data_IF_942024210330
#
_entry.id   IF_942024210330
#
_cell.length_a   1.000
_cell.length_b   1.000
_cell.length_c   1.000
_cell.angle_alpha   90.00
_cell.angle_beta   90.00
_cell.angle_gamma   90.00
#
_symmetry.space_group_name_H-M   'P 1'
#
loop_
_entity.id
_entity.type
_entity.pdbx_description
1 polymer ?
#
# COMPACT_ATOMS: atom_id res chain seq x y z
N UNK A 1 11.83 83.19 -32.68
CA UNK A 1 11.21 82.56 -34.21
C UNK A 1 10.57 81.60 -33.27
N UNK A 2 9.97 80.92 -32.80
CA UNK A 2 8.51 80.71 -33.19
C UNK A 2 8.25 79.05 -34.25
N UNK A 3 7.70 78.32 -32.64
CA UNK A 3 7.20 77.04 -33.03
C UNK A 3 6.01 77.21 -32.49
N UNK A 4 4.84 77.04 -33.70
CA UNK A 4 3.31 76.90 -32.98
C UNK A 4 2.86 75.91 -34.12
N UNK A 5 2.26 74.90 -34.14
CA UNK A 5 1.31 74.00 -34.54
C UNK A 5 0.33 73.46 -33.42
N UNK A 6 -0.51 73.90 -33.14
CA UNK A 6 -1.66 72.67 -32.76
C UNK A 6 -2.28 72.19 -33.99
N UNK A 7 -3.30 71.08 -33.36
CA UNK A 7 -3.98 70.54 -34.14
C UNK A 7 -3.68 69.28 -34.46
N UNK A 8 -4.67 68.11 -34.37
CA UNK A 8 -5.98 67.85 -34.83
C UNK A 8 -6.61 66.39 -33.80
N UNK A 9 -7.76 66.16 -33.86
CA UNK A 9 -8.09 65.20 -32.50
C UNK A 9 -7.94 63.72 -33.62
N UNK A 10 -7.80 62.95 -32.74
CA UNK A 10 -7.87 61.44 -33.16
C UNK A 10 -9.36 61.07 -32.96
N UNK A 11 -10.03 60.83 -34.13
CA UNK A 11 -11.44 60.65 -34.00
C UNK A 11 -11.55 59.01 -34.04
N UNK A 12 -12.71 58.58 -33.13
CA UNK A 12 -13.00 57.17 -32.37
C UNK A 12 -13.53 56.63 -33.88
N UNK A 13 -12.78 55.57 -34.25
CA UNK A 13 -13.68 54.62 -35.42
C UNK A 13 -14.43 53.81 -34.93
N UNK A 14 -16.17 53.52 -35.29
CA UNK A 14 -16.71 52.85 -34.72
C UNK A 14 -17.07 51.51 -35.59
N UNK A 15 -16.17 51.16 -36.07
CA UNK A 15 -15.70 49.77 -36.45
C UNK A 15 -14.96 48.87 -35.84
N UNK A 16 -15.73 48.01 -34.79
CA UNK A 16 -14.94 46.70 -34.12
C UNK A 16 -15.82 45.85 -34.33
N UNK A 17 -15.50 45.18 -35.00
CA UNK A 17 -16.43 43.83 -35.39
C UNK A 17 -16.15 43.18 -34.27
N UNK A 18 -17.73 42.68 -33.64
CA UNK A 18 -17.59 41.97 -32.54
C UNK A 18 -16.53 40.59 -33.09
N UNK A 19 -15.69 40.36 -32.42
CA UNK A 19 -14.44 39.04 -31.80
C UNK A 19 -15.27 37.87 -31.52
N UNK A 20 -15.74 37.28 -32.42
CA UNK A 20 -16.09 36.43 -32.16
C UNK A 20 -14.74 35.23 -31.40
N UNK A 21 -15.15 35.05 -30.13
CA UNK A 21 -14.27 34.47 -29.31
C UNK A 21 -14.44 32.99 -30.16
N UNK A 22 -12.74 32.93 -30.97
CA UNK A 22 -12.69 31.49 -30.80
C UNK A 22 -12.88 30.63 -30.03
N UNK A 23 -13.33 29.47 -30.55
CA UNK A 23 -13.14 28.23 -29.23
C UNK A 23 -11.80 27.57 -29.51
N UNK A 24 -11.00 28.21 -29.65
CA UNK A 24 -9.70 27.34 -29.97
C UNK A 24 -8.57 27.50 -29.18
N UNK A 25 -9.12 27.69 -27.96
CA UNK A 25 -8.25 28.11 -26.64
C UNK A 25 -8.17 27.06 -25.66
N UNK A 26 -8.97 25.97 -26.12
CA UNK A 26 -8.78 24.51 -25.26
C UNK A 26 -7.43 24.09 -25.59
N UNK A 27 -6.36 24.43 -24.32
CA UNK A 27 -4.78 24.21 -24.23
C UNK A 27 -5.28 22.78 -24.17
N UNK A 28 -4.55 21.75 -24.95
CA UNK A 28 -4.07 20.40 -25.15
C UNK A 28 -3.52 19.61 -24.34
N UNK A 29 -2.91 20.39 -23.42
CA UNK A 29 -2.09 19.86 -22.39
C UNK A 29 -3.17 19.81 -21.05
N UNK A 30 -3.78 20.67 -21.20
CA UNK A 30 -4.87 20.78 -20.05
C UNK A 30 -5.76 19.70 -20.14
N UNK A 31 -6.40 18.98 -21.55
CA UNK A 31 -7.10 17.97 -21.80
C UNK A 31 -6.37 16.59 -21.16
N UNK A 32 -5.27 16.88 -22.25
CA UNK A 32 -4.06 15.53 -21.66
C UNK A 32 -4.20 15.13 -20.09
N UNK A 33 -3.75 16.39 -18.99
CA UNK A 33 -3.92 15.96 -17.59
C UNK A 33 -5.31 15.83 -17.42
N UNK A 34 -6.38 15.84 -17.90
CA UNK A 34 -7.52 15.65 -17.42
C UNK A 34 -7.94 14.09 -17.90
N UNK A 35 -7.63 13.81 -19.05
CA UNK A 35 -8.17 12.49 -19.62
C UNK A 35 -7.36 11.58 -18.89
N UNK A 36 -5.38 11.76 -18.23
CA UNK A 36 -5.15 10.92 -17.72
C UNK A 36 -5.72 10.68 -16.07
N UNK A 37 -6.37 12.31 -15.51
CA UNK A 37 -7.09 11.70 -14.13
C UNK A 37 -7.85 11.31 -13.90
N UNK A 38 -8.59 11.10 -14.89
CA UNK A 38 -9.95 10.48 -15.09
C UNK A 38 -9.92 9.06 -15.29
N UNK A 39 -8.52 8.81 -15.89
CA UNK A 39 -8.21 7.08 -15.90
C UNK A 39 -7.91 6.70 -14.79
N UNK A 40 -7.28 7.27 -13.88
CA UNK A 40 -6.66 7.43 -12.59
C UNK A 40 -7.74 7.31 -11.68
N UNK A 41 -8.49 8.07 -11.92
CA UNK A 41 -10.06 7.87 -10.72
C UNK A 41 -10.69 6.82 -11.30
N UNK A 42 -10.93 6.25 -12.50
CA UNK A 42 -11.85 5.01 -13.01
C UNK A 42 -10.86 3.82 -12.61
N UNK A 43 -9.63 3.66 -12.69
CA UNK A 43 -8.15 2.74 -12.24
C UNK A 43 -9.23 2.51 -11.09
N UNK A 44 -9.00 3.59 -9.87
CA UNK A 44 -9.61 3.54 -8.45
C UNK A 44 -10.36 3.12 -8.14
N UNK A 45 -11.99 3.67 -8.37
CA UNK A 45 -13.06 2.94 -8.44
C UNK A 45 -12.82 1.75 -8.82
N UNK A 46 -12.20 0.83 -9.58
CA UNK A 46 -12.66 0.05 -10.51
C UNK A 46 -11.23 -1.11 -9.50
N UNK A 47 -10.86 -0.63 -9.14
CA UNK A 47 -9.71 -1.81 -8.46
C UNK A 47 -10.97 -1.52 -6.37
N UNK A 48 -11.11 -0.40 -5.98
CA UNK A 48 -12.08 -1.06 -4.48
C UNK A 48 -13.60 -1.23 -4.87
N UNK A 49 -14.00 -1.54 -6.61
CA UNK A 49 -15.01 -2.31 -6.48
C UNK A 49 -14.50 -3.74 -6.67
N UNK A 50 -13.77 -4.24 -7.15
CA UNK A 50 -13.24 -5.31 -7.46
C UNK A 50 -12.70 -6.21 -6.13
N UNK A 51 -11.45 -5.22 -5.57
CA UNK A 51 -10.88 -5.63 -4.85
C UNK A 51 -11.67 -6.06 -2.90
N UNK A 52 -12.16 -4.69 -2.86
CA UNK A 52 -12.90 -5.13 -1.89
C UNK A 52 -14.57 -5.18 -2.23
N UNK A 53 -15.67 -4.16 -2.85
CA UNK A 53 -16.62 -4.16 -2.59
C UNK A 53 -17.04 -5.48 -3.31
N UNK A 54 -16.97 -6.33 -4.11
CA UNK A 54 -17.34 -7.31 -4.82
C UNK A 54 -17.18 -8.84 -3.65
N UNK A 55 -16.24 -8.75 -3.41
CA UNK A 55 -15.49 -9.84 -2.37
C UNK A 55 -16.72 -9.86 -1.09
N UNK A 56 -16.86 -8.60 -0.64
CA UNK A 56 -17.51 -8.18 0.64
C UNK A 56 -18.92 -8.43 0.04
N UNK A 57 -19.33 -8.21 -0.87
CA UNK A 57 -20.77 -8.50 -1.55
C UNK A 57 -21.38 -10.01 -1.74
N UNK A 58 -20.20 -10.83 -2.05
CA UNK A 58 -20.74 -12.01 -2.17
C UNK A 58 -20.82 -13.02 -0.88
N UNK A 59 -19.51 -12.71 0.12
CA UNK A 59 -19.39 -12.88 1.48
C UNK A 59 -20.84 -12.64 2.45
N UNK A 60 -21.30 -11.44 2.34
CA UNK A 60 -22.55 -11.35 2.52
C UNK A 60 -23.78 -11.64 2.31
N UNK A 61 -24.07 -12.03 0.93
CA UNK A 61 -24.79 -12.52 0.12
C UNK A 61 -24.92 -14.53 0.55
N UNK A 62 -23.54 -15.03 0.46
CA UNK A 62 -23.52 -15.51 1.56
C UNK A 62 -23.49 -16.48 3.09
N UNK A 63 -23.97 -15.32 3.51
CA UNK A 63 -24.26 -15.61 5.01
C UNK A 63 -22.52 -15.33 5.57
N UNK A 64 -21.65 -15.60 4.78
CA UNK A 64 -20.26 -15.80 5.23
C UNK A 64 -19.19 -14.42 5.97
N UNK A 65 -19.72 -13.43 5.65
CA UNK A 65 -19.65 -11.87 6.51
C UNK A 65 -18.91 -11.83 7.87
N UNK A 66 -20.29 -12.41 8.41
CA UNK A 66 -19.96 -12.15 10.38
C UNK A 66 -19.53 -13.65 10.52
N UNK A 67 -19.09 -14.67 9.36
CA UNK A 67 -18.44 -15.72 10.48
C UNK A 67 -16.70 -16.47 9.81
N UNK A 68 -15.86 -16.45 10.66
CA UNK A 68 -14.96 -16.67 10.91
C UNK A 68 -14.69 -17.77 9.84
N UNK A 69 -13.30 -17.95 9.29
CA UNK A 69 -12.72 -18.31 7.91
C UNK A 69 -11.54 -19.02 7.88
N UNK A 70 -11.14 -19.87 7.63
CA UNK A 70 -9.88 -20.56 7.85
C UNK A 70 -9.12 -20.42 9.16
N UNK A 71 -8.25 -19.49 9.04
CA UNK A 71 -7.24 -19.44 9.83
C UNK A 71 -7.50 -18.24 10.72
N UNK A 72 -8.64 -17.50 10.11
CA UNK A 72 -9.23 -15.69 10.63
C UNK A 72 -9.56 -16.04 11.78
N UNK A 73 -10.49 -17.11 12.46
CA UNK A 73 -10.99 -17.08 13.57
C UNK A 73 -9.45 -17.21 14.72
N UNK A 74 -8.28 -17.64 14.42
CA UNK A 74 -8.08 -17.52 15.61
C UNK A 74 -7.14 -16.47 15.81
N UNK A 75 -6.80 -15.61 14.61
CA UNK A 75 -6.83 -13.92 14.50
C UNK A 75 -7.23 -13.40 15.18
N UNK A 76 -8.79 -13.43 14.77
CA UNK A 76 -9.48 -12.87 15.45
C UNK A 76 -10.16 -13.01 17.13
N UNK A 77 -9.70 -14.21 17.69
CA UNK A 77 -9.67 -14.66 19.06
C UNK A 77 -8.87 -13.30 19.76
N UNK A 78 -7.44 -14.17 19.60
CA UNK A 78 -6.47 -13.10 19.81
C UNK A 78 -6.60 -11.63 19.39
N UNK A 79 -7.38 -11.48 18.76
CA UNK A 79 -7.64 -9.52 18.62
C UNK A 79 -8.47 -9.20 19.38
N UNK A 80 -9.75 -10.10 20.02
CA UNK A 80 -10.93 -9.43 20.75
C UNK A 80 -10.61 -9.82 22.24
N UNK A 81 -9.41 -10.60 22.40
CA UNK A 81 -9.02 -11.30 24.01
C UNK A 81 -8.08 -9.73 24.68
N UNK A 82 -6.88 -9.54 23.26
CA UNK A 82 -5.85 -8.60 23.19
C UNK A 82 -6.83 -6.76 23.86
N UNK A 83 -8.04 -6.73 22.89
CA UNK A 83 -8.60 -5.74 23.45
C UNK A 83 -9.50 -5.63 24.47
N UNK A 84 -9.83 -6.66 24.87
CA UNK A 84 -10.66 -7.15 26.05
C UNK A 84 -9.62 -6.93 27.57
N UNK A 85 -8.34 -6.80 26.91
CA UNK A 85 -7.30 -6.72 28.32
C UNK A 85 -7.21 -8.07 28.87
N UNK A 86 -6.94 -9.37 27.99
CA UNK A 86 -6.69 -10.32 28.78
C UNK A 86 -5.15 -10.60 28.18
N UNK A 87 -4.67 -9.61 27.33
CA UNK A 87 -3.43 -10.18 27.73
C UNK A 87 -3.52 -10.22 26.09
N UNK A 88 -1.83 -10.35 25.46
CA UNK A 88 -1.46 -10.80 23.83
C UNK A 88 -1.29 -12.22 24.01
N UNK A 89 -1.97 -13.00 23.36
CA UNK A 89 -1.44 -15.05 23.11
C UNK A 89 -1.77 -15.12 21.86
N UNK A 90 -1.37 -16.49 21.76
CA UNK A 90 -1.69 -16.98 20.04
C UNK A 90 -2.31 -18.14 20.18
N UNK A 91 -3.22 -18.35 21.26
CA UNK A 91 -4.18 -19.91 20.86
C UNK A 91 -3.75 -20.71 20.52
N UNK A 92 -2.11 -21.27 20.51
CA UNK A 92 -1.51 -22.47 19.62
C UNK A 92 -1.62 -22.53 18.50
N UNK A 93 -2.27 -21.33 17.48
CA UNK A 93 -2.90 -21.50 16.23
C UNK A 93 -1.83 -20.65 15.35
N UNK A 94 -1.47 -19.54 15.96
CA UNK A 94 -0.53 -18.54 15.07
C UNK A 94 0.58 -18.64 14.89
N UNK A 95 1.16 -18.78 13.80
CA UNK A 95 2.69 -18.83 13.29
C UNK A 95 3.08 -17.66 12.80
N UNK A 96 2.88 -16.81 12.48
CA UNK A 96 3.25 -15.32 12.02
C UNK A 96 3.15 -14.26 12.93
N UNK A 97 4.29 -13.41 12.98
CA UNK A 97 4.30 -12.02 13.75
C UNK A 97 2.86 -11.49 14.10
N UNK A 98 2.03 -11.76 13.35
CA UNK A 98 0.17 -11.19 13.28
C UNK A 98 0.72 -9.57 13.79
N UNK A 99 1.33 -9.37 14.91
CA UNK A 99 1.38 -8.08 15.95
C UNK A 99 0.96 -6.73 14.91
N UNK A 100 1.72 -6.56 13.69
CA UNK A 100 0.82 -5.27 13.35
C UNK A 100 -0.52 -4.77 12.76
N UNK A 101 -1.02 -6.55 12.19
CA UNK A 101 -2.03 -6.36 11.82
C UNK A 101 -3.50 -6.15 13.18
N UNK A 102 -3.12 -6.95 14.11
CA UNK A 102 -3.77 -6.86 15.86
C UNK A 102 -3.80 -4.65 15.99
N UNK A 103 -2.42 -4.78 15.92
CA UNK A 103 -2.41 -2.93 16.41
C UNK A 103 -3.41 -2.21 15.30
N UNK A 104 -3.20 -2.71 13.95
CA UNK A 104 -4.32 -1.96 12.42
C UNK A 104 -5.69 -2.01 13.03
N UNK A 105 -6.21 -3.45 13.66
CA UNK A 105 -7.32 -3.63 13.60
C UNK A 105 -8.50 -3.39 14.98
N UNK A 106 -6.98 -2.71 16.06
CA UNK A 106 -7.64 -3.09 17.54
C UNK A 106 -9.02 -1.46 17.36
N UNK A 107 -8.64 -0.30 17.15
CA UNK A 107 -9.87 0.67 17.11
C UNK A 107 -10.70 -0.04 16.37
N UNK A 108 -10.82 -0.65 15.43
CA UNK A 108 -12.20 -1.68 14.39
C UNK A 108 -12.87 -2.32 15.36
N UNK A 109 -11.87 -3.26 16.19
CA UNK A 109 -12.67 -4.34 17.00
C UNK A 109 -13.14 -3.17 18.16
N UNK A 110 -12.61 -2.36 18.77
CA UNK A 110 -12.94 -1.33 19.94
C UNK A 110 -14.19 -0.68 19.42
N UNK A 111 -14.27 -0.34 18.18
CA UNK A 111 -15.19 1.20 17.93
C UNK A 111 -16.71 0.18 17.29
N UNK A 112 -16.50 -0.57 16.61
CA UNK A 112 -17.64 -2.01 16.36
C UNK A 112 -18.29 -2.86 17.15
N UNK A 113 -17.14 -2.67 18.58
CA UNK A 113 -18.15 -3.86 19.48
C UNK A 113 -18.08 -5.16 19.43
N UNK A 114 -16.87 -5.38 18.82
CA UNK A 114 -16.11 -6.96 18.82
C UNK A 114 -16.88 -7.68 16.87
N UNK A 115 -17.19 -6.71 16.10
CA UNK A 115 -17.82 -7.35 14.93
C UNK A 115 -16.87 -7.93 14.23
N UNK A 116 -16.78 -8.88 14.02
CA UNK A 116 -16.17 -9.74 12.91
C UNK A 116 -16.30 -8.99 11.20
N UNK A 117 -17.30 -9.18 11.13
CA UNK A 117 -17.63 -8.41 9.42
C UNK A 117 -16.97 -7.14 9.74
N UNK A 118 -17.17 -5.67 10.46
CA UNK A 118 -16.37 -4.88 10.80
C UNK A 118 -14.75 -4.81 10.72
N UNK A 119 -14.03 -5.76 11.28
CA UNK A 119 -12.82 -5.95 11.07
C UNK A 119 -12.56 -6.74 9.38
N UNK A 120 -13.21 -7.61 8.87
CA UNK A 120 -13.41 -8.23 7.35
C UNK A 120 -13.79 -7.01 6.70
N UNK A 121 -14.54 -6.01 6.86
CA UNK A 121 -14.73 -4.46 5.65
C UNK A 121 -13.38 -4.20 5.95
N UNK A 122 -12.88 -3.94 7.12
CA UNK A 122 -11.46 -3.29 7.63
C UNK A 122 -10.26 -3.87 6.61
N UNK A 123 -10.39 -5.20 6.85
CA UNK A 123 -9.19 -5.72 6.06
C UNK A 123 -9.14 -5.38 4.17
N UNK A 124 -10.34 -5.85 3.85
CA UNK A 124 -10.85 -5.57 2.38
C UNK A 124 -10.26 -4.42 1.85
N UNK A 125 -11.26 -3.16 2.61
CA UNK A 125 -10.49 -1.69 2.39
C UNK A 125 -8.62 -1.25 2.51
N UNK A 126 -8.05 -2.23 3.64
CA UNK A 126 -6.90 -1.93 3.29
C UNK A 126 -5.98 -2.92 2.47
N UNK A 127 -7.20 -3.82 1.41
CA UNK A 127 -6.36 -4.29 0.46
C UNK A 127 -6.50 -3.78 -0.64
N UNK A 128 -7.88 -3.12 -0.57
CA UNK A 128 -7.65 -1.76 -2.20
C UNK A 128 -7.17 -0.98 -2.12
N UNK A 129 -6.13 -0.65 -1.25
CA UNK A 129 -5.05 0.32 -1.12
C UNK A 129 -3.94 -0.44 -1.69
N UNK A 130 -3.53 -1.59 -1.05
CA UNK A 130 -2.46 -2.43 -1.22
C UNK A 130 -3.13 -2.36 -3.21
N UNK A 131 -4.08 -2.53 -3.78
CA UNK A 131 -4.11 -2.68 -5.38
C UNK A 131 -4.09 -1.14 -5.88
N UNK A 132 -4.20 -0.18 -5.30
CA UNK A 132 -3.76 1.09 -5.34
C UNK A 132 -2.65 1.19 -5.50
N UNK A 133 -1.78 0.84 -4.50
CA UNK A 133 -0.18 0.75 -4.44
C UNK A 133 0.53 0.30 -5.70
N UNK A 134 0.28 -1.26 -5.86
CA UNK A 134 0.29 -2.02 -7.04
C UNK A 134 0.12 -1.62 -8.26
N UNK A 135 -1.47 -0.69 -8.58
CA UNK A 135 -1.38 0.08 -9.82
C UNK A 135 -0.21 1.23 -9.69
N UNK A 136 -0.61 2.00 -9.05
CA UNK A 136 0.47 3.19 -8.85
C UNK A 136 1.92 2.72 -9.49
N UNK A 137 2.68 1.45 -8.73
CA UNK A 137 4.09 0.89 -9.48
C UNK A 137 3.89 0.61 -10.60
N UNK A 138 3.01 -0.06 -11.03
CA UNK A 138 2.62 -0.29 -12.41
C UNK A 138 2.67 0.88 -13.68
N UNK A 139 2.07 1.53 -13.34
CA UNK A 139 2.36 2.88 -13.73
C UNK A 139 3.85 3.24 -14.30
N UNK A 140 4.22 3.22 -12.78
CA UNK A 140 5.93 3.72 -12.68
C UNK A 140 6.80 2.94 -13.56
N UNK A 141 6.71 1.59 -13.32
CA UNK A 141 7.65 0.70 -13.84
C UNK A 141 7.46 1.01 -15.29
N UNK A 142 5.89 0.30 -15.83
CA UNK A 142 5.66 -0.26 -17.42
C UNK A 142 5.51 1.25 -17.90
N UNK A 143 5.15 2.09 -17.16
CA UNK A 143 5.22 3.49 -18.22
C UNK A 143 4.08 3.72 -18.64
N UNK A 144 3.03 2.58 -18.68
CA UNK A 144 1.51 2.97 -19.47
C UNK A 144 0.48 2.37 -18.57
N UNK A 145 -0.53 2.72 -18.54
CA UNK A 145 -1.65 2.75 -16.99
C UNK A 145 -2.20 1.85 -17.74
N UNK A 146 -2.75 1.49 -18.96
CA UNK A 146 -3.73 0.25 -19.02
C UNK A 146 -3.17 -1.11 -18.56
N UNK A 147 -1.58 -1.39 -19.07
CA UNK A 147 -1.22 -2.40 -18.90
C UNK A 147 -0.73 -2.38 -17.09
N UNK A 148 -0.54 -1.01 -16.40
CA UNK A 148 -0.75 -1.13 -15.12
C UNK A 148 -2.32 -1.84 -14.28
N UNK A 149 -3.36 -1.31 -14.82
CA UNK A 149 -4.39 -1.34 -14.20
C UNK A 149 -4.46 -3.32 -14.83
N UNK A 150 -4.45 -3.88 -15.89
CA UNK A 150 -4.50 -5.39 -15.94
C UNK A 150 -3.61 -6.06 -14.90
N UNK A 151 -2.22 -5.34 -14.90
CA UNK A 151 -1.92 -6.39 -13.65
C UNK A 151 -2.86 -6.51 -12.33
N UNK A 152 -3.22 -5.04 -11.85
CA UNK A 152 -4.00 -4.92 -10.40
C UNK A 152 -5.13 -5.42 -10.73
N UNK A 153 -6.04 -5.63 -11.57
CA UNK A 153 -6.87 -6.36 -11.92
C UNK A 153 -6.58 -7.80 -11.59
N UNK A 154 -5.86 -8.32 -12.17
CA UNK A 154 -5.52 -9.57 -12.58
C UNK A 154 -5.50 -10.22 -10.80
N UNK A 155 -4.64 -9.04 -9.89
CA UNK A 155 -4.64 -9.79 -9.26
C UNK A 155 -5.79 -9.41 -8.14
N UNK A 156 -6.27 -8.42 -7.84
CA UNK A 156 -8.07 -8.56 -7.91
C UNK A 156 -9.08 -9.82 -7.61
N UNK A 157 -9.11 -9.98 -8.92
CA UNK A 157 -9.83 -11.25 -9.65
C UNK A 157 -9.22 -12.64 -8.98
N UNK A 158 -7.92 -12.75 -8.90
CA UNK A 158 -7.43 -14.11 -8.53
C UNK A 158 -8.17 -14.57 -7.31
N UNK A 159 -8.43 -16.23 -7.36
CA UNK A 159 -8.83 -16.84 -6.78
C UNK A 159 -8.46 -16.60 -5.28
N UNK A 160 -7.27 -16.44 -4.76
CA UNK A 160 -6.62 -16.09 -3.88
C UNK A 160 -7.02 -14.56 -3.52
N UNK A 161 -7.12 -13.77 -3.85
CA UNK A 161 -7.88 -12.77 -3.47
C UNK A 161 -9.00 -12.40 -2.98
N UNK A 162 -9.51 -12.81 -3.74
CA UNK A 162 -11.73 -13.48 -3.73
C UNK A 162 -12.10 -13.60 -2.71
N UNK A 163 -11.07 -14.66 -2.38
CA UNK A 163 -11.47 -15.88 -0.98
C UNK A 163 -10.76 -15.34 0.15
N UNK A 164 -9.69 -14.39 0.41
CA UNK A 164 -8.72 -13.75 1.26
C UNK A 164 -9.06 -12.36 1.71
N UNK A 165 -9.65 -11.64 0.89
CA UNK A 165 -10.16 -9.79 0.64
C UNK A 165 -11.27 -9.98 1.91
N UNK A 166 -12.50 -10.42 2.17
CA UNK A 166 -13.57 -10.60 3.00
C UNK A 166 -12.88 -11.28 4.47
N UNK A 167 -11.50 -11.75 4.38
CA UNK A 167 -11.47 -12.47 5.76
C UNK A 167 -10.19 -11.28 6.61
N UNK A 168 -10.15 -11.66 8.00
CA UNK A 168 -8.64 -11.44 8.90
C UNK A 168 -7.83 -12.21 8.60
N UNK A 169 -7.41 -12.71 7.00
CA UNK A 169 -5.98 -13.43 7.01
C UNK A 169 -5.35 -12.62 6.72
N UNK A 170 -4.00 -13.10 7.30
CA UNK A 170 -2.85 -11.70 6.89
C UNK A 170 -2.00 -11.30 6.17
N UNK A 171 -2.36 -12.71 4.57
CA UNK A 171 -1.86 -12.16 3.53
C UNK A 171 -2.61 -10.96 2.83
N UNK A 172 -3.39 -10.07 3.00
CA UNK A 172 -4.14 -8.91 2.33
C UNK A 172 -3.05 -8.03 3.12
N UNK A 173 -2.95 -7.26 4.46
CA UNK A 173 -2.49 -6.50 5.00
C UNK A 173 -1.24 -6.66 4.78
N UNK A 174 -0.55 -7.61 4.93
CA UNK A 174 0.97 -7.46 4.41
C UNK A 174 1.32 -7.69 2.91
N UNK A 175 0.41 -8.04 2.26
CA UNK A 175 0.65 -7.51 0.80
C UNK A 175 0.46 -5.90 0.94
N UNK A 176 -0.61 -5.50 1.46
CA UNK A 176 -0.36 -4.06 0.95
C UNK A 176 0.32 -2.85 1.78
N UNK A 177 0.94 -3.35 3.20
CA UNK A 177 2.27 -3.16 3.50
C UNK A 177 3.29 -2.96 2.74
N UNK A 178 3.69 -3.97 1.94
CA UNK A 178 4.51 -4.36 1.09
C UNK A 178 4.21 -3.34 -0.50
N UNK A 179 3.61 -3.68 -0.74
CA UNK A 179 3.20 -2.68 -2.18
C UNK A 179 3.22 -1.48 -1.93
N UNK A 180 3.02 -0.56 -0.48
CA UNK A 180 3.17 0.70 -0.25
C UNK A 180 4.42 0.78 -0.03
N UNK A 181 5.19 -0.07 0.81
CA UNK A 181 7.03 0.20 0.52
C UNK A 181 7.47 0.18 -0.72
N UNK A 182 7.18 -0.75 -1.61
CA UNK A 182 7.50 -0.44 -3.25
C UNK A 182 7.39 0.91 -3.62
N UNK A 183 5.93 1.25 -3.13
CA UNK A 183 5.65 2.76 -4.38
C UNK A 183 5.75 3.78 -3.51
N UNK A 184 6.78 3.69 -2.19
CA UNK A 184 7.08 4.74 -1.41
C UNK A 184 9.22 4.88 -2.13
N UNK A 185 9.37 3.21 -2.18
CA UNK A 185 10.78 3.17 -2.56
C UNK A 185 10.95 3.89 -4.22
N UNK A 186 9.94 2.78 -5.49
CA UNK A 186 10.27 3.29 -6.39
C UNK A 186 9.77 5.06 -6.28
N UNK A 187 8.56 5.62 -6.03
CA UNK A 187 8.66 6.95 -5.51
C UNK A 187 10.14 7.68 -5.44
N UNK A 188 10.82 7.09 -4.40
CA UNK A 188 12.59 7.66 -3.72
C UNK A 188 13.20 7.74 -4.60
N UNK A 189 13.52 6.62 -5.20
CA UNK A 189 14.65 6.60 -6.74
C UNK A 189 13.95 7.47 -7.52
N UNK A 190 12.65 7.82 -7.92
CA UNK A 190 12.40 8.94 -8.72
C UNK A 190 12.80 10.01 -8.80
N UNK A 191 12.62 10.68 -7.30
CA UNK A 191 12.67 12.26 -6.71
C UNK A 191 14.01 12.59 -6.28
N UNK A 192 15.16 12.78 -7.09
CA UNK A 192 16.21 13.28 -6.56
C UNK A 192 16.53 13.71 -5.35
N UNK A 193 15.86 14.93 -5.28
CA UNK A 193 15.48 15.72 -3.78
C UNK A 193 15.07 15.57 -2.62
N UNK A 194 14.32 14.02 -2.66
CA UNK A 194 13.77 13.32 -1.52
C UNK A 194 13.63 11.48 -1.17
N UNK A 195 14.97 11.35 -1.63
CA UNK A 195 15.37 10.13 -1.32
C UNK A 195 15.27 9.59 -0.42
N UNK A 196 16.13 10.41 0.89
CA UNK A 196 15.76 9.92 1.73
C UNK A 196 14.89 9.73 2.91
N UNK A 197 13.91 10.80 3.00
CA UNK A 197 12.69 10.62 3.37
C UNK A 197 11.58 9.43 2.94
N UNK A 198 11.70 9.19 1.47
CA UNK A 198 11.28 8.11 0.72
C UNK A 198 12.10 6.94 0.85
N UNK A 199 13.48 6.90 1.30
CA UNK A 199 13.98 5.62 2.03
C UNK A 199 13.60 4.87 3.45
N UNK A 200 13.74 5.94 4.28
CA UNK A 200 12.60 6.08 5.71
C UNK A 200 11.40 5.74 5.62
N UNK A 201 10.58 6.20 4.65
CA UNK A 201 9.41 5.67 4.62
C UNK A 201 9.11 4.04 3.88
N UNK A 202 10.18 3.77 3.21
CA UNK A 202 10.02 2.36 2.95
C UNK A 202 10.69 1.64 3.85
N UNK A 203 11.55 2.11 4.74
CA UNK A 203 11.86 1.14 6.08
C UNK A 203 10.59 0.80 7.03
N UNK A 204 10.33 1.98 7.29
CA UNK A 204 9.14 2.09 8.01
C UNK A 204 7.82 0.86 7.60
N UNK A 205 7.94 1.10 6.53
CA UNK A 205 6.48 0.20 5.58
C UNK A 205 7.27 -1.31 6.15
N UNK A 206 8.26 -1.57 5.32
CA UNK A 206 8.80 -2.86 5.86
C UNK A 206 8.95 -3.48 6.89
N UNK A 207 9.09 -2.67 7.93
CA UNK A 207 9.04 -2.94 9.24
C UNK A 207 7.84 -3.24 9.95
N UNK A 208 7.08 -2.23 9.30
CA UNK A 208 5.48 -2.80 9.77
C UNK A 208 4.76 -3.80 8.81
N UNK A 209 5.39 -4.20 7.93
CA UNK A 209 5.12 -5.61 6.88
C UNK A 209 5.28 -6.60 7.67
N UNK A 210 6.94 -6.65 8.55
CA UNK A 210 7.31 -7.87 8.75
C UNK A 210 6.94 -7.79 10.46
N UNK A 211 6.19 -7.11 10.99
CA UNK A 211 5.31 -7.21 12.26
C UNK A 211 4.20 -8.02 11.90
N UNK A 212 3.57 -7.99 10.44
CA UNK A 212 2.45 -8.65 9.87
C UNK A 212 2.63 -10.06 10.01
N UNK A 213 3.78 -10.10 8.93
CA UNK A 213 4.61 -11.67 8.00
C UNK A 213 6.06 -11.53 8.02
N UNK A 214 6.65 -12.34 8.52
CA UNK A 214 7.93 -12.43 8.26
C UNK A 214 8.63 -11.70 6.61
N UNK A 215 7.67 -12.83 5.82
CA UNK A 215 8.44 -12.92 4.22
C UNK A 215 8.37 -11.43 4.01
N UNK A 216 7.67 -10.43 4.23
CA UNK A 216 7.63 -8.73 4.05
C UNK A 216 9.08 -8.30 3.98
N UNK A 217 10.11 -9.06 4.57
CA UNK A 217 11.43 -8.51 4.92
C UNK A 217 11.76 -8.89 3.32
N UNK A 218 11.50 -9.66 2.11
CA UNK A 218 12.08 -10.00 1.01
C UNK A 218 12.23 -8.45 0.14
N UNK A 219 10.62 -8.12 -0.30
CA UNK A 219 10.70 -7.15 -1.06
C UNK A 219 11.85 -5.70 -0.37
N UNK A 220 11.68 -5.88 0.93
CA UNK A 220 12.52 -4.42 1.51
C UNK A 220 13.73 -4.50 1.49
N UNK A 221 14.51 -5.88 1.00
CA UNK A 221 16.07 -6.01 1.22
C UNK A 221 16.41 -5.61 -0.47
N UNK A 222 14.84 -6.31 -1.82
CA UNK A 222 15.35 -5.94 -2.81
C UNK A 222 15.56 -4.20 -3.06
N UNK A 223 14.36 -3.69 -2.13
CA UNK A 223 14.47 -2.30 -2.43
C UNK A 223 15.78 -1.69 -1.85
N UNK A 224 16.26 -1.51 -0.67
CA UNK A 224 17.61 -1.13 -0.33
C UNK A 224 18.58 -1.61 -1.22
N UNK A 225 18.39 -2.48 -1.59
CA UNK A 225 19.95 -3.37 -3.07
C UNK A 225 19.48 -2.23 -4.29
N UNK A 226 18.00 -1.75 -4.42
CA UNK A 226 18.26 -0.91 -5.06
C UNK A 226 18.37 0.55 -5.07
N UNK A 227 18.27 1.13 -3.80
CA UNK A 227 19.02 2.53 -3.29
C UNK A 227 20.51 2.31 -3.32
N UNK A 228 20.89 1.11 -3.15
CA UNK A 228 22.29 0.94 -2.16
C UNK A 228 23.59 1.19 -4.05
N UNK A 229 22.50 0.39 -5.22
CA UNK A 229 22.15 0.63 -6.83
C UNK A 229 22.90 1.64 -6.97
N UNK A 230 21.43 2.83 -7.14
CA UNK A 230 21.57 3.55 -7.22
C UNK A 230 22.57 5.09 -6.64
N UNK A 231 22.76 4.95 -5.25
CA UNK A 231 23.92 5.55 -4.68
C UNK A 231 25.22 5.03 -5.34
N UNK A 232 25.46 4.04 -5.39
CA UNK A 232 26.62 3.88 -6.22
C UNK A 232 26.98 4.10 -7.45
N UNK A 233 25.81 3.95 -8.12
CA UNK A 233 25.59 4.78 -9.80
C UNK A 233 26.33 6.29 -9.74
N UNK A 234 25.48 6.98 -9.17
CA UNK A 234 24.88 8.44 -9.09
C UNK A 234 26.25 8.79 -8.30
N UNK A 235 27.08 8.13 -7.57
CA UNK A 235 28.25 8.46 -6.23
C UNK A 235 27.77 9.27 -5.21
N UNK A 236 26.73 8.93 -5.02
CA UNK A 236 26.12 9.68 -3.48
C UNK A 236 26.00 9.33 -2.24
N UNK A 237 27.11 9.71 -1.80
CA UNK A 237 27.76 8.82 -0.48
C UNK A 237 26.70 9.38 0.61
N UNK A 238 26.33 10.20 0.27
CA UNK A 238 24.72 10.62 1.87
C UNK A 238 23.82 9.49 1.63
N UNK A 239 23.74 9.24 0.22
CA UNK A 239 22.49 8.27 0.00
C UNK A 239 22.64 6.46 0.52
N UNK A 240 24.15 6.65 0.10
CA UNK A 240 24.42 5.20 0.37
C UNK A 240 24.89 5.14 1.96
N UNK A 241 25.40 6.15 2.90
CA UNK A 241 25.17 5.67 4.27
C UNK A 241 23.86 5.60 4.67
N UNK A 242 22.95 6.72 4.35
CA UNK A 242 21.32 5.95 4.90
C UNK A 242 21.17 5.22 4.47
N UNK A 243 21.42 4.73 3.22
CA UNK A 243 20.95 3.16 3.10
C UNK A 243 21.32 1.72 3.84
N UNK A 244 22.61 2.29 4.19
CA UNK A 244 23.33 0.94 5.05
C UNK A 244 22.49 1.26 6.17
N UNK A 245 22.80 2.66 6.91
CA UNK A 245 22.35 2.73 8.27
C UNK A 245 20.44 2.45 8.46
N UNK A 246 19.63 2.69 7.02
CA UNK A 246 18.24 2.21 7.08
C UNK A 246 18.10 0.75 7.40
N UNK A 247 19.13 0.30 6.60
CA UNK A 247 19.57 -1.57 6.57
C UNK A 247 19.91 -1.77 7.90
N UNK A 248 20.40 -1.45 8.52
CA UNK A 248 21.04 -1.44 9.91
C UNK A 248 19.75 -1.98 10.70
N UNK A 249 19.13 -0.25 10.87
CA UNK A 249 18.25 -0.05 11.76
C UNK A 249 16.35 -1.11 11.63
N UNK A 250 16.47 -0.94 10.21
CA UNK A 250 15.68 -2.42 9.86
C UNK A 250 15.78 -3.53 10.25
N UNK A 251 17.20 -4.36 9.98
CA UNK A 251 17.53 -5.66 10.69
C UNK A 251 17.44 -5.71 12.28
N UNK A 252 17.98 -4.45 13.44
CA UNK A 252 18.16 -4.47 14.36
C UNK A 252 16.40 -4.47 14.62
N UNK A 253 14.98 -3.65 14.26
CA UNK A 253 13.52 -3.82 14.70
C UNK A 253 13.39 -5.04 14.26
N UNK A 254 13.62 -5.20 13.13
CA UNK A 254 13.05 -6.76 12.89
C UNK A 254 13.66 -8.11 13.88
N UNK A 255 14.70 -7.83 13.93
CA UNK A 255 15.32 -8.77 15.34
C UNK A 255 14.91 -8.41 16.91
N UNK A 256 14.02 -7.28 17.11
CA UNK A 256 13.54 -7.20 18.21
C UNK A 256 12.08 -7.56 17.90
N UNK A 257 11.49 -7.54 16.95
CA UNK A 257 9.80 -7.52 16.90
C UNK A 257 9.50 -8.98 16.98
N UNK A 258 11.01 -10.34 16.08
CA UNK A 258 10.90 -11.38 16.30
C UNK A 258 11.40 -12.02 17.76
N UNK A 259 12.13 -11.91 18.34
CA UNK A 259 12.85 -12.00 19.11
C UNK A 259 11.25 -11.82 20.79
N UNK A 260 11.24 -10.97 20.50
CA UNK A 260 9.68 -10.01 21.54
C UNK A 260 8.30 -10.84 20.87
N UNK A 261 8.43 -11.33 19.93
CA UNK A 261 7.24 -12.30 19.00
C UNK A 261 7.41 -13.82 19.79
N UNK A 262 9.07 -14.09 20.06
CA UNK A 262 9.19 -15.54 20.35
C UNK A 262 8.37 -15.35 21.72
N UNK A 263 8.77 -14.35 22.45
CA UNK A 263 8.03 -14.36 24.07
C UNK A 263 6.78 -14.27 24.06
N UNK A 264 6.16 -14.13 23.16
CA UNK A 264 4.27 -14.61 23.08
C UNK A 264 4.14 -15.33 23.53
N UNK A 265 2.79 -15.95 24.59
CA UNK A 265 2.73 -17.30 25.12
C UNK A 265 1.29 -17.92 23.33
N UNK A 266 1.95 -19.07 23.88
CA UNK A 266 1.30 -20.22 22.73
C UNK A 266 1.27 -19.84 21.69
N UNK A 267 2.06 -19.73 20.80
CA UNK A 267 2.59 -19.54 19.52
C UNK A 267 2.69 -20.87 18.64
N UNK A 268 1.64 -21.05 17.79
CA UNK A 268 1.66 -22.39 16.95
C UNK A 268 3.31 -22.95 16.66
N UNK A 269 2.94 -24.45 17.49
CA UNK A 269 4.69 -24.66 17.95
C UNK A 269 4.82 -25.89 16.53
N UNK A 270 5.15 -26.19 15.67
CA UNK A 270 5.42 -26.72 14.82
C UNK A 270 5.01 -26.76 13.20
N UNK A 271 6.11 -25.96 12.24
CA UNK A 271 6.56 -27.28 10.92
C UNK A 271 7.23 -25.58 10.20
N UNK A 272 8.28 -26.71 9.64
CA UNK A 272 9.46 -27.70 10.30
C UNK A 272 10.00 -27.50 11.07
N UNK A 273 9.90 -28.61 11.49
CA UNK A 273 10.72 -28.93 12.95
C UNK A 273 12.36 -29.22 12.21
N UNK A 274 13.48 -29.00 12.98
CA UNK A 274 14.55 -29.39 12.80
C UNK A 274 13.76 -31.49 12.12
N UNK A 275 14.56 -31.69 10.94
CA UNK A 275 14.23 -33.78 11.17
C UNK A 275 15.20 -34.15 12.13
N UNK A 276 14.82 -34.32 13.26
CA UNK A 276 14.56 -35.21 14.36
C UNK A 276 14.99 -36.83 13.95
N UNK A 277 16.63 -37.44 14.01
CA UNK A 277 16.63 -39.17 13.69
C UNK A 277 15.53 -39.68 14.13
N UNK A 278 14.68 -39.62 15.00
CA UNK A 278 13.48 -40.56 15.32
C UNK A 278 12.18 -40.22 14.55
N UNK A 279 11.99 -39.29 13.57
CA UNK A 279 11.07 -39.36 12.67
C UNK A 279 11.32 -40.01 11.31
N UNK A 280 12.89 -40.67 10.91
CA UNK A 280 13.24 -41.39 9.88
C UNK A 280 13.19 -43.29 9.98
N UNK A 281 12.50 -42.95 11.32
CA UNK A 281 12.55 -44.57 11.82
C UNK A 281 11.43 -45.29 11.86
N UNK A 282 10.55 -44.52 11.28
CA UNK A 282 9.18 -45.06 10.63
C UNK A 282 8.56 -45.34 9.70
#
# INVERSE_FOLDING_TARGET
MSDTRLGAPQGQDPREPARARSNSDINPLSERSRETRFFDIAAVVILITLGAAIPLLIAQSAGALKIPRSDDWSYLTTLFRWVDGDGLNFNNWVSMTLVGQLVLAAPVAVLARHSIGAVHVATALIGAVGLIALYYVGVRVLQRRSPALLVAITMALSPLWVAMAPTFMSDIPSFTLQMLMTAAGVKGLLTKSRRIPWLVATVALGVAGCSIRQFAIVPLIAVLIAFAVVAKRDGDRALMRATIASGIIAFVAIGVIMFWWASIPDPLKGAPMHPTLGSLRE
#
